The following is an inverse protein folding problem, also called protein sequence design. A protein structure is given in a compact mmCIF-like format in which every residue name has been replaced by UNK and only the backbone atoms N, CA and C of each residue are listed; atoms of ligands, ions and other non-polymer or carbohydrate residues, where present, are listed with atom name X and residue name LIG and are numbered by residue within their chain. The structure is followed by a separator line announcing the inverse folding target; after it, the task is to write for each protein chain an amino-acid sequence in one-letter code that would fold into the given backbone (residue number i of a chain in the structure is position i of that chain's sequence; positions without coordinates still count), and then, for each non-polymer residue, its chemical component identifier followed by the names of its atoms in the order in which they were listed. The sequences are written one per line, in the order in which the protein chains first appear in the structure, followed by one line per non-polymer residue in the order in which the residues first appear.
data_IF_711563503823
#
_entry.id   IF_711563503823
#
_cell.length_a   1.000
_cell.length_b   1.000
_cell.length_c   1.000
_cell.angle_alpha   90.00
_cell.angle_beta   90.00
_cell.angle_gamma   90.00
#
_symmetry.space_group_name_H-M   'P 1'
#
loop_
_entity.id
_entity.type
_entity.pdbx_description
1 polymer ?
#
# COMPACT_ATOMS: atom_id res chain seq x y z
N UNK A 1 3.61 9.22 16.65
CA UNK A 1 2.62 9.75 16.47
C UNK A 1 2.56 9.23 14.92
N UNK A 2 1.32 8.62 14.75
CA UNK A 2 0.89 7.79 13.58
C UNK A 2 0.76 8.54 12.37
N UNK A 3 1.45 7.87 11.51
CA UNK A 3 1.02 8.40 10.10
C UNK A 3 0.90 7.12 8.87
N UNK A 4 0.01 7.94 7.72
CA UNK A 4 -0.69 7.27 6.62
C UNK A 4 0.43 7.61 5.85
N UNK A 5 0.88 7.09 5.04
CA UNK A 5 2.12 7.43 3.66
C UNK A 5 1.85 7.13 2.33
N UNK A 6 1.02 6.28 2.12
CA UNK A 6 0.22 6.06 0.49
C UNK A 6 -1.08 5.79 0.76
N UNK A 7 -1.74 6.02 -0.32
CA UNK A 7 -3.29 5.22 -0.53
C UNK A 7 -3.26 5.28 -1.87
N UNK A 8 -4.05 3.93 -2.35
CA UNK A 8 -3.77 3.57 -3.80
C UNK A 8 -5.05 2.59 -3.84
N UNK A 9 -5.66 3.12 -5.20
CA UNK A 9 -6.80 2.03 -5.24
C UNK A 9 -5.80 1.48 -7.36
N UNK A 10 -6.26 0.34 -6.95
CA UNK A 10 -5.88 -0.30 -8.17
C UNK A 10 -7.08 -1.13 -8.65
N UNK A 11 -6.84 -1.54 -9.93
CA UNK A 11 -7.85 -3.07 -10.46
C UNK A 11 -6.68 -4.13 -10.78
N UNK A 12 -7.37 -5.09 -10.31
CA UNK A 12 -6.59 -6.50 -10.15
C UNK A 12 -7.01 -7.40 -11.64
N UNK A 13 -6.13 -7.25 -12.82
CA UNK A 13 -5.92 -8.18 -13.26
C UNK A 13 -5.96 -9.70 -13.15
N UNK A 14 -5.74 -10.45 -13.69
CA UNK A 14 -5.58 -12.11 -13.77
C UNK A 14 -4.25 -12.04 -13.63
N UNK A 15 -3.18 -11.09 -14.37
CA UNK A 15 -1.75 -11.08 -14.60
C UNK A 15 -0.78 -10.25 -14.07
N UNK A 16 -1.60 -8.94 -13.88
CA UNK A 16 -1.03 -8.02 -13.63
C UNK A 16 -2.05 -6.33 -12.89
N UNK A 17 -1.39 -5.90 -11.96
CA UNK A 17 -2.35 -4.61 -11.43
C UNK A 17 -2.15 -3.43 -12.25
N UNK A 18 -3.23 -2.82 -12.27
CA UNK A 18 -3.37 -1.02 -13.27
C UNK A 18 -3.59 -0.21 -11.86
N UNK A 19 -2.53 0.57 -11.59
CA UNK A 19 -2.72 1.69 -10.80
C UNK A 19 -3.95 2.60 -11.62
N UNK A 20 -5.27 2.97 -10.42
CA UNK A 20 -6.29 3.68 -11.23
C UNK A 20 -6.17 5.07 -10.63
N UNK A 21 -5.94 5.19 -9.17
CA UNK A 21 -5.27 6.42 -8.32
C UNK A 21 -4.85 6.48 -7.33
N UNK A 22 -3.65 6.95 -7.16
CA UNK A 22 -3.01 7.31 -5.55
C UNK A 22 -2.75 8.23 -5.09
N UNK A 23 -2.73 8.70 -4.34
CA UNK A 23 -2.57 9.30 -3.00
C UNK A 23 -0.88 9.16 -2.21
N UNK A 24 -0.05 10.29 -1.75
CA UNK A 24 1.02 9.65 -1.12
C UNK A 24 1.64 11.16 -0.09
N UNK A 25 1.88 10.89 0.73
CA UNK A 25 2.49 12.13 1.93
C UNK A 25 3.97 11.03 2.48
N UNK A 26 4.39 12.01 2.01
CA UNK A 26 6.33 11.61 1.33
C UNK A 26 7.02 12.55 2.55
N UNK A 27 6.33 13.71 2.94
CA UNK A 27 6.55 15.11 3.20
C UNK A 27 7.98 14.56 4.60
N UNK A 28 7.57 13.58 5.25
CA UNK A 28 8.36 13.33 5.49
C UNK A 28 9.80 12.57 5.80
N UNK A 29 9.85 12.19 4.42
CA UNK A 29 11.09 11.78 3.67
C UNK A 29 11.81 13.18 3.51
N UNK A 30 13.56 12.86 3.21
CA UNK A 30 14.26 14.09 3.00
C UNK A 30 13.72 14.05 1.40
N UNK A 31 14.01 15.59 0.81
CA UNK A 31 13.15 16.16 -0.66
C UNK A 31 13.68 15.17 -1.76
N UNK A 32 15.42 15.02 -1.64
CA UNK A 32 15.69 13.81 -3.31
C UNK A 32 15.36 12.33 -2.83
N UNK A 33 14.66 12.06 -1.52
CA UNK A 33 14.37 10.66 -1.79
C UNK A 33 12.97 10.45 -2.01
N UNK A 34 12.03 11.63 -1.88
CA UNK A 34 10.59 11.66 -1.86
C UNK A 34 10.09 10.90 -3.53
N UNK A 35 10.46 11.38 -4.64
CA UNK A 35 10.69 10.67 -5.68
C UNK A 35 10.93 9.13 -5.82
N UNK A 36 11.88 8.39 -4.79
CA UNK A 36 12.16 6.80 -5.32
C UNK A 36 10.77 6.50 -4.20
N UNK A 37 11.02 7.48 -3.12
CA UNK A 37 10.36 6.56 -1.90
C UNK A 37 8.97 6.04 -2.52
N UNK A 38 8.21 7.08 -3.40
CA UNK A 38 6.92 7.18 -4.28
C UNK A 38 7.02 6.15 -5.36
N UNK A 39 7.88 5.71 -5.83
CA UNK A 39 7.80 4.88 -6.91
C UNK A 39 7.81 3.18 -6.07
N UNK A 40 8.32 3.56 -5.17
CA UNK A 40 8.95 2.04 -4.47
C UNK A 40 7.57 1.72 -3.98
N UNK A 41 6.53 2.68 -3.11
CA UNK A 41 5.17 2.54 -2.27
C UNK A 41 4.05 1.89 -3.73
N UNK A 42 4.32 2.56 -5.12
CA UNK A 42 3.06 2.43 -6.06
C UNK A 42 3.75 0.88 -6.64
N UNK A 43 4.96 0.51 -6.33
CA UNK A 43 5.55 -0.96 -7.02
C UNK A 43 4.94 -1.94 -5.72
N UNK A 44 4.95 -1.80 -4.42
CA UNK A 44 5.07 -2.38 -3.62
C UNK A 44 2.80 -3.04 -3.34
N UNK A 45 2.51 -1.52 -3.57
CA UNK A 45 1.29 -1.89 -3.68
C UNK A 45 0.48 -2.75 -4.55
N UNK A 46 1.26 -2.54 -5.99
CA UNK A 46 0.82 -3.48 -7.13
C UNK A 46 1.14 -4.54 -6.92
N UNK A 47 2.18 -5.00 -6.42
CA UNK A 47 2.61 -6.78 -5.87
C UNK A 47 1.73 -7.14 -4.90
N UNK A 48 1.33 -6.34 -3.61
CA UNK A 48 0.53 -7.08 -2.72
C UNK A 48 -0.62 -7.10 -3.54
N UNK A 49 -1.22 -6.45 -4.33
CA UNK A 49 -2.63 -6.69 -4.84
C UNK A 49 -2.26 -7.65 -6.05
N UNK A 50 -1.51 -7.91 -7.02
CA UNK A 50 -1.27 -9.12 -7.61
C UNK A 50 -1.33 -10.87 -6.90
N UNK A 51 -0.51 -10.47 -5.82
CA UNK A 51 -0.31 -11.35 -5.03
C UNK A 51 -1.47 -12.01 -4.08
N UNK A 52 -2.48 -11.14 -3.53
CA UNK A 52 -3.60 -11.42 -3.12
C UNK A 52 -4.62 -11.63 -3.64
N UNK A 53 -5.74 -12.84 -3.37
CA UNK A 53 -6.61 -13.16 -3.48
C UNK A 53 -7.83 -12.57 -4.08
N UNK A 54 -8.60 -12.84 -5.13
CA UNK A 54 -10.03 -11.60 -5.22
C UNK A 54 -10.74 -11.95 -3.76
N UNK A 55 -11.86 -10.68 -3.13
CA UNK A 55 -12.49 -11.15 -1.86
C UNK A 55 -12.01 -11.29 -0.54
N UNK A 56 -10.25 -10.65 -0.71
CA UNK A 56 -9.79 -10.83 0.14
C UNK A 56 -9.09 -9.73 1.35
N UNK A 57 -9.26 -9.63 2.12
CA UNK A 57 -8.50 -8.84 3.18
C UNK A 57 -7.65 -8.85 4.01
N UNK A 58 -6.07 -8.26 4.23
CA UNK A 58 -5.40 -8.90 4.23
C UNK A 58 -4.10 -7.60 5.11
N UNK A 59 -3.45 -7.58 6.12
CA UNK A 59 -2.88 -6.81 7.01
C UNK A 59 -0.97 -6.96 6.45
N UNK A 60 -0.42 -7.06 5.88
CA UNK A 60 1.26 -7.40 5.84
C UNK A 60 1.64 -6.02 6.27
N UNK A 61 2.68 -6.80 7.95
CA UNK A 61 3.70 -5.85 8.72
C UNK A 61 4.66 -6.37 7.87
N UNK A 62 5.52 -4.80 7.99
CA UNK A 62 7.27 -5.05 7.37
C UNK A 62 8.23 -3.99 8.30
N UNK A 63 8.62 -4.38 9.29
CA UNK A 63 9.06 -3.71 10.16
C UNK A 63 8.33 -2.81 10.64
N UNK A 64 8.62 -1.49 10.34
CA UNK A 64 7.67 -0.09 11.72
C UNK A 64 6.34 -0.03 10.90
N UNK A 65 6.22 -0.75 9.59
CA UNK A 65 5.40 -0.03 8.74
C UNK A 65 4.09 -1.18 8.57
N UNK A 66 3.12 -0.72 8.12
CA UNK A 66 2.01 -1.88 7.90
C UNK A 66 1.20 -1.78 6.51
N UNK A 67 1.02 -2.59 6.03
CA UNK A 67 0.44 -2.39 4.11
C UNK A 67 -0.91 -3.30 4.31
N UNK A 68 -2.12 -2.10 4.71
CA UNK A 68 -3.28 -2.74 4.31
C UNK A 68 -3.68 -2.87 3.37
N UNK A 69 -4.54 -3.87 2.81
CA UNK A 69 -4.96 -4.64 1.18
C UNK A 69 -6.41 -5.02 1.32
N UNK A 70 -7.07 -4.51 0.94
CA UNK A 70 -8.56 -5.26 0.56
C UNK A 70 -8.75 -5.14 -1.28
N UNK A 71 -8.69 -6.29 -1.66
CA UNK A 71 -9.17 -7.04 -2.75
C UNK A 71 -10.82 -7.39 -2.84
N UNK A 72 -11.73 -6.56 -3.39
CA UNK A 72 -13.18 -6.61 -3.42
C UNK A 72 -13.37 -7.48 -5.01
N UNK A 73 -14.51 -8.34 -4.62
CA UNK A 73 -14.77 -9.91 -5.45
C UNK A 73 -15.14 -9.41 -6.99
N UNK A 74 -15.53 -7.66 -7.50
CA UNK A 74 -15.13 -7.27 -8.86
C UNK A 74 -14.03 -6.84 -9.21
N UNK A 75 -12.59 -7.31 -8.57
CA UNK A 75 -10.98 -6.99 -8.74
C UNK A 75 -11.06 -5.45 -8.26
N UNK A 76 -12.09 -4.80 -8.50
CA UNK A 76 -11.42 -3.67 -7.38
C UNK A 76 -10.73 -3.73 -6.14
N UNK A 77 -8.94 -3.08 -5.99
CA UNK A 77 -8.61 -3.34 -4.72
C UNK A 77 -7.99 -1.93 -4.45
N UNK A 78 -8.11 -2.17 -3.37
CA UNK A 78 -7.23 -0.53 -2.67
C UNK A 78 -6.16 -0.93 -1.63
N UNK A 79 -4.90 0.02 -1.52
CA UNK A 79 -3.75 -0.62 -0.45
C UNK A 79 -3.64 0.45 0.49
N UNK A 80 -3.33 0.89 1.77
CA UNK A 80 -3.04 1.79 2.42
C UNK A 80 -2.09 1.17 3.37
N UNK A 81 -0.95 2.05 2.70
CA UNK A 81 0.58 2.37 3.67
C UNK A 81 0.40 3.24 4.89
N UNK A 82 0.64 2.52 6.17
CA UNK A 82 0.48 3.13 7.25
C UNK A 82 1.73 2.80 8.57
N UNK A 83 2.36 3.65 9.61
CA UNK A 83 2.57 3.03 10.53
C UNK A 83 2.13 1.66 11.35
N UNK A 84 2.66 0.94 11.69
CA UNK A 84 2.54 -0.62 12.70
C UNK A 84 1.29 0.34 13.34
N UNK A 85 1.77 0.95 14.38
CA UNK A 85 1.39 1.29 15.53
C UNK A 85 -0.29 2.17 15.26
N UNK A 86 -0.50 2.22 13.49
CA UNK A 86 -1.84 3.07 13.11
C UNK A 86 -3.04 1.50 13.20
N UNK A 87 -4.33 2.13 13.82
CA UNK A 87 -5.49 1.49 13.94
C UNK A 87 -6.04 0.40 12.80
N UNK A 88 -5.77 -0.98 12.77
CA UNK A 88 -6.10 -1.65 11.43
C UNK A 88 -7.20 -1.69 11.29
N UNK A 89 -8.47 -0.96 12.15
CA UNK A 89 -9.88 -1.37 12.28
C UNK A 89 -9.97 -0.11 11.13
N UNK A 90 -9.48 1.33 11.64
CA UNK A 90 -9.61 2.75 10.76
C UNK A 90 -9.09 2.59 9.55
N UNK A 91 -8.04 1.23 9.66
CA UNK A 91 -7.32 1.61 7.93
C UNK A 91 -8.31 1.00 7.36
N UNK A 92 -8.94 0.10 7.46
CA UNK A 92 -9.90 -1.04 6.58
C UNK A 92 -11.07 -0.31 6.16
N UNK A 93 -11.59 0.56 7.28
CA UNK A 93 -12.82 1.46 6.94
C UNK A 93 -12.64 2.05 6.16
N UNK A 94 -11.33 3.37 6.40
CA UNK A 94 -11.12 3.84 5.33
C UNK A 94 -11.18 3.45 3.88
N UNK A 95 -10.41 2.40 3.78
CA UNK A 95 -9.74 1.69 2.19
C UNK A 95 -11.78 1.11 1.52
N UNK A 96 -12.42 0.60 3.14
CA UNK A 96 -13.78 0.33 2.32
C UNK A 96 -14.65 1.55 1.98
N UNK A 97 -14.62 2.42 2.45
CA UNK A 97 -15.49 3.66 2.31
C UNK A 97 -14.65 4.27 0.90
N UNK A 98 -13.39 4.74 0.86
CA UNK A 98 -13.01 4.90 -0.90
C UNK A 98 -13.07 4.08 -2.00
N UNK A 99 -13.19 3.02 -1.59
CA UNK A 99 -13.39 1.97 -2.77
C UNK A 99 -14.70 2.15 -3.08
N UNK A 100 -15.63 2.32 -1.96
CA UNK A 100 -17.64 2.30 -2.42
C UNK A 100 -17.68 3.61 -3.20
N UNK A 101 -16.96 4.86 -2.70
CA UNK A 101 -17.33 6.23 -3.43
C UNK A 101 -16.69 6.34 -4.67
N UNK A 102 -15.35 5.23 -5.01
CA UNK A 102 -14.58 4.98 -6.24
C UNK A 102 -16.02 4.73 -7.33
N UNK A 103 -16.24 3.29 -6.77
CA UNK A 103 -17.23 2.50 -7.61
C UNK A 103 -18.79 3.29 -7.93
N UNK A 104 -19.15 4.30 -6.87
CA UNK A 104 -20.13 4.73 -7.24
C UNK A 104 -19.76 6.19 -8.54
N UNK A 105 -18.58 6.49 -8.67
CA UNK A 105 -18.23 7.44 -9.62
C UNK A 105 -17.69 7.05 -10.82
N UNK A 106 -17.05 5.96 -10.72
CA UNK A 106 -16.52 5.12 -11.56
C UNK A 106 -17.19 3.38 -12.13
N UNK A 107 -18.40 3.53 -12.78
CA UNK A 107 -18.73 1.82 -13.27
C UNK A 107 -17.60 0.52 -13.50
N UNK A 108 -17.74 -0.26 -13.12
CA UNK A 108 -16.85 -1.55 -13.34
C UNK A 108 -16.47 -1.75 -14.86
N UNK A 109 -17.10 -1.31 -15.80
CA UNK A 109 -16.45 -1.04 -17.16
C UNK A 109 -16.06 -0.40 -17.59
N UNK A 110 -15.63 0.67 -16.60
CA UNK A 110 -14.02 1.49 -17.14
C UNK A 110 -13.15 1.35 -16.20
N UNK A 111 -13.36 0.42 -15.68
CA UNK A 111 -11.79 0.02 -14.77
C UNK A 111 -10.81 -0.10 -15.63
N UNK A 112 -11.04 -1.06 -16.76
CA UNK A 112 -9.78 -2.10 -17.40
C UNK A 112 -9.62 -0.79 -18.11
N UNK A 113 -10.26 0.29 -18.98
CA UNK A 113 -8.96 1.47 -19.46
C UNK A 113 -8.91 2.82 -19.05
N UNK A 114 -9.25 2.82 -17.58
CA UNK A 114 -8.82 3.99 -16.80
C UNK A 114 -7.39 3.83 -16.56
N UNK A 115 -6.78 5.39 -16.82
CA UNK A 115 -5.68 5.31 -16.18
C UNK A 115 -4.90 6.94 -14.78
N UNK A 116 -4.03 6.41 -14.33
CA UNK A 116 -4.36 7.14 -13.49
C UNK A 116 -4.48 9.21 -13.89
N UNK A 117 -3.95 9.04 -15.45
CA UNK A 117 -4.18 10.20 -15.97
C UNK A 117 -5.96 10.57 -15.94
N UNK A 118 -6.55 9.71 -16.42
CA UNK A 118 -7.73 10.07 -16.91
C UNK A 118 -8.86 10.19 -15.62
N UNK A 119 -7.93 9.22 -14.48
CA UNK A 119 -9.31 9.18 -13.11
C UNK A 119 -9.18 10.40 -12.61
N UNK A 120 -10.28 11.22 -12.51
CA UNK A 120 -10.11 12.40 -10.98
C UNK A 120 -10.99 11.90 -10.55
N UNK A 121 -9.96 12.12 -9.20
CA UNK A 121 -10.13 11.41 -7.99
C UNK A 121 -9.86 12.21 -6.79
N UNK A 122 -9.78 13.98 -6.38
CA UNK A 122 -8.78 14.54 -6.26
C UNK A 122 -9.84 14.17 -4.43
N UNK A 123 -10.34 13.76 -4.40
CA UNK A 123 -11.62 12.89 -2.88
C UNK A 123 -10.10 12.16 -2.02
N UNK A 124 -8.84 11.33 -2.75
CA UNK A 124 -8.36 10.54 -2.10
C UNK A 124 -7.22 11.19 -1.03
N UNK A 125 -6.67 12.53 -1.72
CA UNK A 125 -6.25 13.38 -0.82
C UNK A 125 -6.70 13.66 0.26
N UNK A 126 -7.65 14.25 0.09
CA UNK A 126 -8.50 14.94 1.27
C UNK A 126 -8.62 13.73 2.07
N UNK A 127 -9.31 12.47 1.81
CA UNK A 127 -9.70 11.30 2.51
C UNK A 127 -7.95 11.03 3.23
N UNK A 128 -7.04 10.67 2.71
CA UNK A 128 -5.41 10.98 2.70
C UNK A 128 -4.84 11.55 4.41
N UNK A 129 -5.39 12.89 4.08
CA UNK A 129 -5.01 13.93 5.27
C UNK A 129 -6.11 14.29 6.44
N UNK A 130 -7.20 14.26 5.97
CA UNK A 130 -8.33 13.67 7.03
C UNK A 130 -8.05 12.78 8.30
N UNK A 131 -7.34 11.60 7.49
CA UNK A 131 -6.97 10.16 8.16
C UNK A 131 -6.15 10.28 8.65
N UNK A 132 -5.02 10.92 8.99
CA UNK A 132 -3.88 11.20 9.27
C UNK A 132 -3.97 10.86 10.86
N UNK A 133 -4.93 11.61 11.42
CA UNK A 133 -5.60 11.43 13.02
C UNK A 133 -6.73 10.58 13.45
N UNK A 134 -6.08 9.32 14.06
CA UNK A 134 -7.02 8.28 13.74
C UNK A 134 -8.70 8.42 14.66
N UNK A 135 -7.99 9.33 15.67
CA UNK A 135 -9.05 9.77 16.38
C UNK A 135 -10.48 10.39 16.10
N UNK A 136 -9.82 11.86 15.11
CA UNK A 136 -10.93 11.66 14.69
C UNK A 136 -11.77 11.44 13.87
N UNK A 137 -11.04 10.30 12.80
CA UNK A 137 -11.50 9.47 11.91
C UNK A 137 -12.14 8.29 12.57
N UNK A 138 -11.95 7.58 14.00
CA UNK A 138 -12.88 7.15 14.37
C UNK A 138 -13.81 7.21 14.60
N UNK A 139 -14.33 8.51 14.97
CA UNK A 139 -15.21 9.41 15.69
C UNK A 139 -16.03 9.15 14.30
N UNK A 140 -15.68 9.52 13.02
CA UNK A 140 -16.32 9.12 12.15
C UNK A 140 -16.56 7.77 11.86
N UNK A 141 -16.53 7.00 11.93
CA UNK A 141 -16.24 5.73 11.23
C UNK A 141 -17.46 4.95 12.68
N UNK A 142 -17.47 5.43 13.84
CA UNK A 142 -18.38 5.04 14.99
C UNK A 142 -19.99 5.18 14.27
N UNK A 143 -20.42 6.34 13.91
CA UNK A 143 -21.54 6.27 13.55
C UNK A 143 -22.02 6.24 12.39
N UNK A 144 -20.77 5.27 11.97
CA UNK A 144 -21.50 4.46 10.58
C UNK A 144 -21.75 2.74 10.64
N UNK A 145 -21.31 2.47 11.75
CA UNK A 145 -21.42 0.85 12.16
C UNK A 145 -22.42 -0.26 11.65
N UNK A 146 -21.64 -0.73 9.99
CA UNK A 146 -22.73 -2.19 9.86
C UNK A 146 -21.11 -2.49 9.56
N UNK A 147 -19.92 -2.54 9.60
CA UNK A 147 -18.67 -3.44 9.03
C UNK A 147 -18.91 -4.34 10.05
N UNK A 148 -19.57 -5.31 9.82
CA UNK A 148 -19.48 -6.77 9.85
C UNK A 148 -18.15 -7.53 10.65
N UNK A 149 -17.88 -8.30 11.44
CA UNK A 149 -16.96 -8.69 12.18
C UNK A 149 -15.98 -9.45 10.66
N UNK A 150 -14.98 -8.26 10.39
CA UNK A 150 -14.17 -8.49 9.43
C UNK A 150 -13.17 -9.22 9.64
N UNK A 151 -12.89 -10.52 9.66
CA UNK A 151 -11.93 -11.29 9.34
C UNK A 151 -10.26 -10.93 8.63
N UNK A 152 -10.25 -10.32 9.34
CA UNK A 152 -8.63 -9.46 8.82
C UNK A 152 -7.68 -10.75 9.50
N UNK A 153 -7.06 -11.26 8.25
CA UNK A 153 -6.19 -11.80 8.39
C UNK A 153 -4.41 -11.36 8.83
N UNK A 154 -4.40 -11.04 9.90
CA UNK A 154 -3.10 -10.77 10.37
C UNK A 154 -2.17 -11.75 9.85
N UNK A 155 -1.27 -11.46 8.42
CA UNK A 155 -0.03 -11.98 8.26
C UNK A 155 0.98 -11.37 9.08
N UNK A 156 1.46 -11.72 9.96
CA UNK A 156 2.95 -11.28 10.82
C UNK A 156 3.48 -12.33 10.80
N UNK A 157 4.53 -11.99 10.06
CA UNK A 157 6.16 -12.93 9.59
C UNK A 157 6.87 -11.79 10.58
N UNK A 158 7.93 -12.31 11.39
CA UNK A 158 8.65 -11.50 12.62
C UNK A 158 10.00 -12.33 11.56
N UNK A 159 10.85 -10.43 11.26
CA UNK A 159 11.89 -10.62 11.79
C UNK A 159 12.41 -8.49 11.52
N UNK A 160 12.76 -8.26 12.25
CA UNK A 160 13.27 -6.72 11.54
C UNK A 160 13.78 -6.65 10.57
N UNK A 161 13.64 -5.31 10.07
CA UNK A 161 13.94 -4.33 9.04
C UNK A 161 12.62 -3.14 8.46
N UNK A 162 12.78 -2.32 8.94
CA UNK A 162 11.46 -1.00 7.94
C UNK A 162 11.85 -0.88 6.51
N UNK A 163 10.55 -0.86 5.86
CA UNK A 163 10.48 -0.91 4.29
C UNK A 163 11.09 -1.36 3.24
N UNK A 164 12.02 -2.93 3.50
CA UNK A 164 12.97 -3.66 3.23
C UNK A 164 12.13 -4.84 2.54
N UNK A 165 11.38 -5.59 3.61
CA UNK A 165 10.55 -6.70 3.16
C UNK A 165 9.37 -7.02 2.63
N UNK A 166 8.60 -5.75 2.77
CA UNK A 166 6.86 -5.97 2.05
C UNK A 166 6.60 -7.04 1.06
N UNK A 167 7.45 -7.14 0.20
CA UNK A 167 7.43 -7.77 -0.60
C UNK A 167 7.37 -9.28 -0.08
N UNK A 168 8.54 -10.24 0.78
CA UNK A 168 8.99 -11.38 1.13
C UNK A 168 7.92 -11.87 1.88
N UNK A 169 6.94 -11.09 2.38
CA UNK A 169 6.18 -12.05 3.01
C UNK A 169 5.21 -12.45 2.02
N UNK A 170 4.95 -11.88 0.66
CA UNK A 170 4.15 -11.95 -0.83
C UNK A 170 4.61 -12.89 -1.65
N UNK A 171 6.30 -12.56 -1.51
CA UNK A 171 6.82 -13.69 -2.42
C UNK A 171 6.46 -15.01 -2.50
N UNK A 172 6.66 -15.68 -3.91
CA UNK A 172 6.56 -17.59 -3.90
C UNK A 172 8.10 -17.95 -3.48
N UNK A 173 7.83 -19.04 -2.83
CA UNK A 173 9.27 -19.57 -2.41
C UNK A 173 9.85 -19.69 -3.61
N UNK A 174 11.12 -19.00 -3.50
CA UNK A 174 12.46 -19.08 -4.19
C UNK A 174 12.41 -17.73 -5.42
N UNK A 175 11.90 -16.67 -5.55
CA UNK A 175 11.64 -15.35 -5.94
C UNK A 175 12.24 -14.31 -4.79
N UNK A 176 13.39 -13.48 -5.23
CA UNK A 176 14.18 -13.28 -4.65
C UNK A 176 13.81 -11.66 -5.05
N UNK A 177 13.53 -10.59 -3.89
CA UNK A 177 12.98 -9.05 -3.56
C UNK A 177 13.99 -8.54 -5.23
N UNK A 178 15.45 -9.07 -4.95
CA UNK A 178 16.52 -8.20 -5.92
C UNK A 178 15.89 -8.64 -7.23
N UNK A 179 15.62 -9.83 -7.19
CA UNK A 179 14.97 -9.96 -9.10
C UNK A 179 14.11 -9.37 -9.55
N UNK A 180 13.62 -8.77 -8.47
CA UNK A 180 11.70 -8.08 -9.18
C UNK A 180 12.09 -6.35 -9.15
N UNK A 181 12.99 -6.00 -8.31
CA UNK A 181 13.07 -4.71 -8.44
C UNK A 181 14.19 -4.61 -9.31
N UNK A 182 14.88 -5.71 -10.03
CA UNK A 182 15.51 -5.18 -10.79
C UNK A 182 15.15 -5.60 -12.52
N UNK A 183 13.65 -5.88 -12.44
CA UNK A 183 13.34 -6.07 -13.26
C UNK A 183 11.73 -5.37 -13.47
N UNK A 184 11.87 -5.18 -12.51
CA UNK A 184 10.44 -3.82 -12.64
C UNK A 184 10.61 -2.80 -13.49
N UNK A 185 9.91 -2.65 -14.28
CA UNK A 185 9.84 -1.27 -15.69
C UNK A 185 9.39 -0.14 -14.28
N UNK A 186 8.47 -0.27 -13.52
CA UNK A 186 7.81 1.15 -12.63
C UNK A 186 9.18 1.59 -11.69
N UNK A 187 10.11 1.28 -11.93
CA UNK A 187 11.05 1.81 -10.91
C UNK A 187 12.29 2.31 -11.81
N UNK A 188 12.37 4.01 -11.83
CA UNK A 188 13.62 4.33 -12.40
C UNK A 188 14.95 3.59 -11.90
N UNK A 189 15.84 4.22 -12.58
CA UNK A 189 17.56 4.09 -12.61
C UNK A 189 17.99 4.41 -11.22
N UNK A 190 17.36 5.11 -10.95
CA UNK A 190 17.79 6.06 -9.54
C UNK A 190 17.12 5.30 -8.37
N UNK A 191 15.84 5.37 -8.07
CA UNK A 191 14.84 4.53 -6.96
C UNK A 191 15.94 2.66 -6.96
N UNK A 192 15.92 2.18 -8.17
CA UNK A 192 16.69 1.03 -8.44
C UNK A 192 18.13 0.95 -7.50
N UNK A 193 19.02 1.81 -7.82
CA UNK A 193 20.13 2.47 -7.07
C UNK A 193 19.82 2.71 -5.74
N UNK A 194 18.87 3.98 -5.02
CA UNK A 194 18.96 3.82 -4.20
C UNK A 194 18.29 2.81 -3.39
N UNK A 195 17.54 1.89 -3.68
CA UNK A 195 17.51 0.39 -3.19
C UNK A 195 18.49 0.01 -2.87
N UNK A 196 19.24 -0.55 -3.62
CA UNK A 196 20.45 -1.20 -3.72
C UNK A 196 21.72 -0.62 -2.82
N UNK A 197 21.42 0.69 -3.15
CA UNK A 197 22.69 1.63 -1.64
C UNK A 197 21.99 1.53 -0.09
N UNK A 198 20.70 1.70 0.26
CA UNK A 198 19.87 1.27 0.99
C UNK A 198 20.24 0.32 1.87
N UNK A 199 20.10 -0.96 1.13
CA UNK A 199 20.27 -2.49 1.64
C UNK A 199 21.52 -1.97 2.07
N UNK A 200 22.91 -1.89 1.06
CA UNK A 200 24.54 -2.22 1.20
C UNK A 200 24.29 -1.55 2.63
N UNK A 201 23.63 -0.65 2.83
CA UNK A 201 23.92 0.51 3.91
C UNK A 201 23.84 -0.10 5.25
N UNK A 202 22.41 -1.05 5.44
CA UNK A 202 22.11 -1.55 6.13
C UNK A 202 23.00 -3.14 6.80
N UNK A 203 23.39 -3.11 5.58
CA UNK A 203 24.14 -4.70 5.83
C UNK A 203 25.41 -4.72 6.21
N UNK A 204 25.66 -3.23 6.71
CA UNK A 204 27.21 -3.06 7.23
C UNK A 204 27.82 -2.76 8.83
N UNK A 205 26.67 -3.64 9.56
CA UNK A 205 26.84 -3.48 10.86
C UNK A 205 26.45 -5.15 11.58
N UNK A 206 27.37 -6.07 11.01
CA UNK A 206 27.10 -7.70 11.85
C UNK A 206 28.44 -7.76 12.19
N UNK A 207 29.14 -6.90 12.55
CA UNK A 207 30.80 -6.87 13.42
C UNK A 207 30.67 -6.25 14.56
N UNK A 208 30.12 -6.87 15.71
CA UNK A 208 30.77 -7.46 16.94
C UNK A 208 31.42 -8.28 16.97
N UNK A 209 32.69 -8.46 17.67
CA UNK A 209 32.31 -8.65 19.09
C UNK A 209 32.62 -7.07 20.21
#
# INVERSE_FOLDING_TARGET
MVKLYAFSILYKNPTSATTLKAAYDVESFSFFQRGSVKEFMTFISKTIVERTQSCFRQSVKEGDYMCHVFVRADNLAAVLISDHEYPRRVAHTLITKVMDEFAAKYPQSTWETLSEAMTDFAQINVYLAKYQNPNEADALTKMQNDLDETKIILVSTSVLEAMHNTLEAVLKRGENLDELVSKSQGLSAQSKAFYKTARKTNSCCSLAP
#
